data_IF_894090118601
#
_entry.id   IF_894090118601
#
_cell.length_a   1.000
_cell.length_b   1.000
_cell.length_c   1.000
_cell.angle_alpha   90.00
_cell.angle_beta   90.00
_cell.angle_gamma   90.00
#
_symmetry.space_group_name_H-M   'P 1'
#
loop_
_entity.id
_entity.type
_entity.pdbx_description
1 polymer ?
#
# COMPACT_ATOMS: atom_id res chain seq x y z
N UNK A 1 -26.37 22.55 -3.41
CA UNK A 1 -25.01 23.07 -2.84
C UNK A 1 -24.35 22.53 -1.77
N UNK A 2 -24.20 21.06 -2.02
CA UNK A 2 -23.87 20.29 -1.14
C UNK A 2 -22.31 19.94 -1.93
N UNK A 3 -21.25 20.33 -1.06
CA UNK A 3 -20.04 19.82 -1.84
C UNK A 3 -19.82 18.95 -0.53
N UNK A 4 -19.53 17.66 -1.44
CA UNK A 4 -19.03 16.48 -1.24
C UNK A 4 -17.84 17.25 -0.66
N UNK A 5 -17.48 16.89 0.82
CA UNK A 5 -16.40 16.90 1.46
C UNK A 5 -15.38 15.77 0.79
N UNK A 6 -14.51 16.23 -0.08
CA UNK A 6 -13.45 15.25 -0.90
C UNK A 6 -12.72 14.93 0.44
N UNK A 7 -13.24 14.18 1.07
CA UNK A 7 -12.03 13.07 2.08
C UNK A 7 -10.73 12.65 1.84
N UNK A 8 -10.13 13.87 1.69
CA UNK A 8 -8.53 14.18 1.20
C UNK A 8 -8.12 12.68 1.09
N UNK A 9 -7.86 12.02 0.50
CA UNK A 9 -7.48 10.56 0.42
C UNK A 9 -6.02 10.10 0.07
N UNK A 10 -5.52 10.86 1.05
CA UNK A 10 -3.95 11.05 0.43
C UNK A 10 -3.66 9.51 0.06
N UNK A 11 -2.81 9.47 -0.96
CA UNK A 11 -2.40 8.21 -1.55
C UNK A 11 -1.27 7.89 -0.64
N UNK A 12 -1.44 6.50 0.19
CA UNK A 12 -0.36 6.15 0.84
C UNK A 12 0.18 4.71 0.13
N UNK A 13 1.59 5.10 -0.20
CA UNK A 13 2.53 3.95 -1.06
C UNK A 13 3.03 2.96 -0.10
N UNK A 14 2.35 1.53 -0.26
CA UNK A 14 2.79 0.54 0.48
C UNK A 14 3.63 -0.49 -0.07
N UNK A 15 4.26 -1.56 0.50
CA UNK A 15 4.98 -2.49 -0.33
C UNK A 15 5.22 -3.73 0.83
N UNK A 16 4.45 -4.79 0.20
CA UNK A 16 4.57 -6.25 0.99
C UNK A 16 5.95 -6.95 0.65
N UNK A 17 6.55 -7.07 1.80
CA UNK A 17 7.71 -8.09 1.89
C UNK A 17 7.59 -9.49 2.88
N UNK A 18 8.80 -10.26 2.06
CA UNK A 18 8.79 -11.30 2.62
C UNK A 18 10.36 -11.70 2.96
N UNK A 19 10.55 -11.71 4.23
CA UNK A 19 11.56 -11.80 5.10
C UNK A 19 11.95 -13.39 5.00
N UNK A 20 11.23 -14.18 4.89
CA UNK A 20 11.70 -15.27 4.47
C UNK A 20 12.43 -15.72 3.26
N UNK A 21 12.09 -15.47 1.98
CA UNK A 21 12.89 -15.22 0.73
C UNK A 21 13.24 -14.05 0.39
N UNK A 22 13.64 -12.80 0.85
CA UNK A 22 13.61 -11.48 0.20
C UNK A 22 12.68 -10.76 -0.25
N UNK A 23 11.84 -11.68 -0.89
CA UNK A 23 10.68 -11.25 -2.05
C UNK A 23 9.79 -9.92 -2.15
N UNK A 24 10.34 -8.79 -2.42
CA UNK A 24 9.03 -7.56 -2.28
C UNK A 24 7.94 -8.22 -3.28
N UNK A 25 6.98 -7.90 -3.05
CA UNK A 25 5.47 -7.65 -3.61
C UNK A 25 5.15 -6.78 -4.50
N UNK A 26 5.99 -5.42 -4.65
CA UNK A 26 5.95 -3.87 -5.28
C UNK A 26 5.33 -3.42 -4.62
N UNK A 27 5.76 -1.98 -4.81
CA UNK A 27 4.75 -0.81 -3.93
C UNK A 27 3.20 -0.64 -4.60
N UNK A 28 2.35 -0.32 -3.54
CA UNK A 28 1.01 -0.02 -4.35
C UNK A 28 0.63 1.12 -3.46
N UNK A 29 -0.08 1.48 -4.02
CA UNK A 29 -0.92 3.03 -3.68
C UNK A 29 -2.64 2.52 -3.33
N UNK A 30 -2.56 2.67 -1.74
CA UNK A 30 -3.57 2.50 -1.27
C UNK A 30 -4.51 3.76 -0.99
N UNK A 31 -5.48 3.92 -1.19
CA UNK A 31 -6.34 5.08 -0.95
C UNK A 31 -6.98 5.10 0.29
N UNK A 32 -5.87 5.78 1.23
CA UNK A 32 -6.65 5.96 2.97
C UNK A 32 -6.50 7.11 3.54
N UNK A 33 -7.12 7.53 4.37
CA UNK A 33 -7.20 8.26 5.30
C UNK A 33 -6.37 8.03 6.74
N UNK A 34 -6.07 6.72 7.26
CA UNK A 34 -5.55 7.03 8.22
C UNK A 34 -3.88 6.50 7.92
N UNK A 35 -3.36 6.33 9.23
CA UNK A 35 -1.84 6.60 9.48
C UNK A 35 -1.20 4.89 8.52
N UNK A 36 -1.95 4.12 9.11
CA UNK A 36 -1.65 2.85 8.31
C UNK A 36 -2.18 1.68 7.22
N UNK A 37 -2.18 1.66 6.31
CA UNK A 37 -3.58 0.56 5.85
C UNK A 37 -3.95 -0.46 6.12
N UNK A 38 -4.96 -0.69 5.90
CA UNK A 38 -5.58 -1.79 6.68
C UNK A 38 -5.23 -3.34 5.81
N UNK A 39 -5.42 -4.58 6.23
CA UNK A 39 -5.17 -5.70 5.35
C UNK A 39 -6.04 -5.57 4.17
N UNK A 40 -7.29 -5.25 4.39
CA UNK A 40 -8.25 -5.39 3.19
C UNK A 40 -8.06 -4.21 2.58
N UNK A 41 -7.59 -3.11 2.50
CA UNK A 41 -7.25 -2.10 1.71
C UNK A 41 -6.02 -2.66 1.01
N UNK A 42 -5.23 -3.09 1.26
CA UNK A 42 -4.12 -3.72 0.94
C UNK A 42 -3.90 -4.76 -0.33
N UNK A 43 -5.16 -5.51 0.13
CA UNK A 43 -5.87 -6.29 -0.74
C UNK A 43 -6.23 -5.68 -2.24
N UNK A 44 -7.21 -4.76 -1.76
CA UNK A 44 -8.06 -4.46 -2.94
C UNK A 44 -7.11 -3.78 -3.53
N UNK A 45 -5.49 -3.01 -3.22
CA UNK A 45 -4.83 -2.22 -4.25
C UNK A 45 -4.23 -3.28 -4.65
N UNK A 46 -3.70 -4.31 -4.07
CA UNK A 46 -2.64 -5.39 -4.51
C UNK A 46 -3.39 -6.09 -6.27
N UNK A 47 -4.48 -6.30 -5.72
CA UNK A 47 -5.67 -7.12 -7.00
C UNK A 47 -6.07 -6.09 -7.82
N UNK A 48 -5.58 -4.83 -7.99
CA UNK A 48 -5.90 -3.66 -9.01
C UNK A 48 -4.07 -3.85 -10.07
N UNK A 49 -3.33 -4.02 -9.30
CA UNK A 49 -1.76 -4.53 -9.80
C UNK A 49 -1.56 -5.54 -10.31
N UNK A 50 -2.55 -6.54 -10.87
CA UNK A 50 -2.78 -7.74 -11.46
C UNK A 50 -1.34 -7.86 -12.51
N UNK A 51 -0.05 -8.28 -11.38
CA UNK A 51 1.19 -8.69 -11.60
C UNK A 51 1.82 -9.60 -11.08
N UNK A 52 2.67 -10.41 -11.58
CA UNK A 52 3.40 -11.65 -11.15
C UNK A 52 4.33 -11.75 -9.79
N UNK A 53 4.00 -10.23 -9.05
CA UNK A 53 4.59 -10.53 -7.89
C UNK A 53 3.38 -10.10 -6.74
N UNK A 54 2.60 -9.95 -7.27
CA UNK A 54 1.42 -10.01 -6.09
C UNK A 54 1.22 -10.78 -5.16
N UNK A 55 0.59 -10.74 -4.23
CA UNK A 55 0.70 -11.46 -2.74
C UNK A 55 -0.58 -12.70 -2.73
N UNK A 56 -0.35 -13.83 -2.74
CA UNK A 56 -1.26 -14.38 -2.16
C UNK A 56 -2.18 -14.07 -0.85
N UNK A 57 -3.80 -14.17 -0.73
CA UNK A 57 -4.23 -13.53 0.48
C UNK A 57 -4.96 -14.83 1.20
N UNK A 58 -5.17 -15.33 2.36
CA UNK A 58 -5.32 -16.26 3.39
C UNK A 58 -6.55 -15.67 3.05
N UNK A 59 -7.56 -16.87 3.41
CA UNK A 59 -9.05 -16.39 3.84
C UNK A 59 -9.55 -15.35 5.45
N UNK A 60 -8.18 -15.61 6.00
CA UNK A 60 -8.14 -14.42 7.57
C UNK A 60 -7.53 -13.11 6.76
N UNK A 61 -7.65 -13.10 5.37
CA UNK A 61 -6.83 -11.61 5.07
C UNK A 61 -5.50 -11.34 5.57
N UNK A 62 -4.49 -12.75 5.63
CA UNK A 62 -3.18 -12.20 5.75
C UNK A 62 -2.26 -12.76 4.63
N UNK A 63 -1.51 -11.41 3.83
CA UNK A 63 -1.17 -12.04 2.68
C UNK A 63 0.33 -13.18 2.88
N UNK A 64 0.48 -13.39 1.54
CA UNK A 64 1.47 -14.95 1.84
C UNK A 64 2.28 -14.41 -0.07
N UNK A 65 3.73 -14.93 0.44
CA UNK A 65 4.30 -14.81 -0.55
C UNK A 65 4.13 -15.56 -1.81
N UNK A 66 4.30 -15.38 -2.54
CA UNK A 66 3.46 -16.36 -4.10
C UNK A 66 4.76 -17.41 -4.52
N UNK A 67 5.99 -17.12 -3.68
CA UNK A 67 6.82 -17.85 -4.45
C UNK A 67 7.38 -18.95 -3.34
N UNK A 68 7.58 -18.34 -1.96
CA UNK A 68 7.96 -19.39 -0.53
C UNK A 68 6.56 -19.46 0.40
N UNK A 69 5.27 -19.05 0.07
CA UNK A 69 4.71 -19.48 0.65
C UNK A 69 4.59 -19.07 2.19
N UNK A 70 5.81 -17.90 2.56
CA UNK A 70 5.95 -17.29 3.46
C UNK A 70 5.09 -16.08 3.41
N UNK A 71 4.76 -15.77 5.09
CA UNK A 71 4.06 -14.49 5.63
C UNK A 71 4.66 -12.99 4.96
N UNK A 72 3.64 -12.44 4.79
CA UNK A 72 4.37 -11.77 3.84
C UNK A 72 4.04 -10.17 4.74
N UNK A 73 4.67 -9.46 5.17
CA UNK A 73 4.56 -7.99 6.47
C UNK A 73 4.84 -6.75 5.37
N UNK A 74 4.12 -5.87 6.20
CA UNK A 74 4.13 -4.40 5.36
C UNK A 74 5.03 -3.69 6.05
N UNK A 75 6.32 -3.84 5.61
CA UNK A 75 7.35 -2.81 5.67
C UNK A 75 7.63 -1.60 5.85
N UNK A 76 7.00 -0.71 4.86
CA UNK A 76 7.16 0.13 4.04
C UNK A 76 6.09 1.02 4.08
N UNK A 77 5.20 1.85 4.75
CA UNK A 77 3.88 2.51 4.26
C UNK A 77 4.39 3.76 4.69
N UNK A 78 4.32 5.00 3.39
CA UNK A 78 4.76 6.43 3.07
C UNK A 78 3.72 6.87 2.97
N UNK A 79 2.89 7.88 3.98
CA UNK A 79 1.97 9.16 2.98
C UNK A 79 2.88 10.01 2.32
N UNK A 80 2.11 9.74 1.15
CA UNK A 80 2.84 10.64 -0.34
C UNK A 80 2.54 12.15 0.28
N UNK A 81 3.14 12.98 1.69
CA UNK A 81 3.47 13.69 1.93
C UNK A 81 3.60 14.66 1.13
N UNK A 82 3.02 15.48 -0.17
CA UNK A 82 3.05 16.52 -1.12
C UNK A 82 3.72 17.83 -0.68
N UNK A 83 5.09 17.64 0.41
CA UNK A 83 5.68 18.96 1.07
C UNK A 83 6.00 19.78 -0.81
N UNK A 84 4.66 20.83 -0.71
CA UNK A 84 4.86 21.74 -1.63
C UNK A 84 6.59 22.53 -1.94
N UNK A 85 7.41 22.43 -3.08
CA UNK A 85 8.23 22.63 -3.19
C UNK A 85 8.57 24.78 -2.54
N UNK A 86 8.70 24.74 -1.00
CA UNK A 86 9.01 26.01 -0.65
C UNK A 86 9.92 26.99 -1.95
N UNK A 87 9.48 27.37 -3.08
CA UNK A 87 10.43 28.08 -3.80
C UNK A 87 10.02 29.61 -2.96
N UNK A 88 11.65 29.65 -2.73
CA UNK A 88 12.46 30.56 -1.75
C UNK A 88 12.63 31.58 -3.47
N UNK A 89 12.30 31.96 -3.86
CA UNK A 89 12.66 33.12 -4.36
C UNK A 89 13.72 34.17 -3.44
N UNK A 90 14.44 34.75 -4.53
CA UNK A 90 15.26 35.91 -3.71
C UNK A 90 16.65 35.49 -2.96
#
# INVERSE_FOLDING_TARGET
MDGELEATTMPLRAELYCYFCGHGCGEVLVATSARRPTAEQLRVAYDRVAGNGAPKWEDSGQPICPRCGGQLFLERFEHEVVRKPLRRAS
#
